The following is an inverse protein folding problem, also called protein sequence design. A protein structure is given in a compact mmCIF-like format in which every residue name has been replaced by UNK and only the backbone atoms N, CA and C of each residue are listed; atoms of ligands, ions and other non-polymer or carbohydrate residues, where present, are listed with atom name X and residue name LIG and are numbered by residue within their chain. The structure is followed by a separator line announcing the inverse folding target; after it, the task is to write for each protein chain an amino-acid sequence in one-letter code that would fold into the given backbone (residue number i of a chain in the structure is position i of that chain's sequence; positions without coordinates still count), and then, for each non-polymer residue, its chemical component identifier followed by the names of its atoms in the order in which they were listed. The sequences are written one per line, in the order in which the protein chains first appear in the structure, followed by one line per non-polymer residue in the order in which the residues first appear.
data_IF_601388195922
#
_entry.id   IF_601388195922
#
_cell.length_a   1.000
_cell.length_b   1.000
_cell.length_c   1.000
_cell.angle_alpha   90.00
_cell.angle_beta   90.00
_cell.angle_gamma   90.00
#
_symmetry.space_group_name_H-M   'P 1'
#
loop_
_entity.id
_entity.type
_entity.pdbx_description
1 polymer ?
#
# COMPACT_ATOMS: atom_id res chain seq x y z
N UNK A 1 31.85 -38.81 23.49
CA UNK A 1 32.18 -37.05 23.66
C UNK A 1 30.87 -36.32 21.99
N UNK A 2 31.40 -37.25 21.12
CA UNK A 2 31.11 -36.86 19.65
C UNK A 2 29.80 -36.60 19.57
N UNK A 3 28.57 -37.47 19.72
CA UNK A 3 27.68 -37.48 19.10
C UNK A 3 26.74 -36.26 19.78
N UNK A 4 27.16 -35.56 20.75
CA UNK A 4 26.20 -34.04 21.39
C UNK A 4 27.24 -33.06 21.20
N UNK A 5 28.04 -33.13 21.03
CA UNK A 5 29.01 -31.84 20.42
C UNK A 5 27.98 -31.81 18.46
N UNK A 6 28.24 -33.24 17.80
CA UNK A 6 27.14 -32.69 16.62
C UNK A 6 25.88 -32.52 16.73
N UNK A 7 25.41 -32.58 17.74
CA UNK A 7 24.12 -32.07 17.86
C UNK A 7 23.70 -30.65 18.22
N UNK A 8 24.71 -30.01 18.51
CA UNK A 8 24.84 -28.86 19.03
C UNK A 8 25.46 -28.13 17.70
N UNK A 9 26.13 -28.32 17.19
CA UNK A 9 26.47 -28.12 16.05
C UNK A 9 25.16 -27.44 14.60
N UNK A 10 24.65 -28.86 14.68
CA UNK A 10 23.41 -28.69 13.98
C UNK A 10 22.24 -28.00 14.52
N UNK A 11 22.41 -28.45 15.51
CA UNK A 11 21.07 -27.15 15.99
C UNK A 11 21.50 -25.43 16.00
N UNK A 12 22.60 -25.46 16.18
CA UNK A 12 23.16 -23.57 15.80
C UNK A 12 22.73 -23.29 14.84
N UNK A 13 23.54 -24.25 13.72
CA UNK A 13 23.18 -23.80 11.97
C UNK A 13 21.52 -23.77 11.83
N UNK A 14 20.67 -24.39 12.35
CA UNK A 14 19.28 -24.56 12.20
C UNK A 14 18.84 -23.39 12.45
N UNK A 15 19.34 -22.73 13.71
CA UNK A 15 18.98 -21.30 14.53
C UNK A 15 19.17 -20.51 13.91
N UNK A 16 20.54 -20.19 13.13
CA UNK A 16 21.06 -19.35 12.65
C UNK A 16 20.20 -19.57 11.19
N UNK A 17 20.10 -20.10 10.67
CA UNK A 17 18.94 -20.59 9.22
C UNK A 17 17.76 -19.99 9.95
N UNK A 18 17.19 -19.96 10.65
CA UNK A 18 15.93 -19.57 10.78
C UNK A 18 15.80 -18.41 11.18
N UNK A 19 16.67 -17.88 12.03
CA UNK A 19 17.21 -16.32 12.57
C UNK A 19 16.89 -15.35 10.93
N UNK A 20 18.04 -15.90 9.90
CA UNK A 20 18.08 -15.27 8.54
C UNK A 20 17.01 -15.38 7.91
N UNK A 21 16.15 -16.25 7.81
CA UNK A 21 14.80 -16.87 7.00
C UNK A 21 14.04 -16.09 7.28
N UNK A 22 13.67 -15.14 8.55
CA UNK A 22 12.71 -14.16 9.20
C UNK A 22 12.74 -12.96 8.39
N UNK A 23 13.49 -12.58 7.39
CA UNK A 23 13.51 -11.25 6.61
C UNK A 23 13.34 -11.24 5.60
N UNK A 24 12.69 -11.98 4.59
CA UNK A 24 12.16 -12.81 3.45
C UNK A 24 10.56 -12.86 4.11
N UNK A 25 9.95 -11.41 4.47
CA UNK A 25 8.09 -11.60 4.37
C UNK A 25 7.96 -12.39 2.80
N UNK A 26 8.02 -13.97 2.72
CA UNK A 26 6.91 -14.47 1.44
C UNK A 26 5.97 -13.99 1.33
N UNK A 27 5.66 -12.70 0.75
CA UNK A 27 4.17 -13.00 0.05
C UNK A 27 3.31 -13.74 -0.59
N UNK A 28 2.74 -14.64 0.19
CA UNK A 28 1.63 -15.59 -0.08
C UNK A 28 1.18 -15.70 -1.63
N UNK A 29 1.86 -16.22 -2.73
CA UNK A 29 2.05 -16.32 -3.79
C UNK A 29 0.29 -17.02 -4.21
N UNK A 30 -0.20 -17.64 -3.16
CA UNK A 30 -1.81 -18.04 -3.49
C UNK A 30 -2.56 -17.20 -1.93
N UNK A 31 -3.19 -16.07 -2.24
CA UNK A 31 -3.77 -15.60 -1.51
C UNK A 31 -4.81 -16.53 -1.46
N UNK A 32 -5.51 -16.97 0.03
CA UNK A 32 -6.83 -17.14 0.42
C UNK A 32 -7.13 -16.40 -0.07
N UNK A 33 -8.16 -16.88 -0.94
CA UNK A 33 -9.23 -16.56 -1.25
C UNK A 33 -10.39 -16.47 -0.08
N UNK A 34 -10.62 -15.63 0.63
CA UNK A 34 -11.05 -15.47 1.99
C UNK A 34 -12.95 -15.42 1.43
N UNK A 35 -13.82 -15.78 2.55
CA UNK A 35 -15.47 -15.68 1.91
C UNK A 35 -15.54 -14.47 1.48
N UNK A 36 -14.74 -13.28 2.02
CA UNK A 36 -14.97 -11.82 2.38
C UNK A 36 -14.53 -11.68 0.93
N UNK A 37 -13.20 -11.76 0.34
CA UNK A 37 -12.68 -11.14 -1.26
C UNK A 37 -13.95 -11.94 -2.16
N UNK A 38 -14.29 -13.23 -2.12
CA UNK A 38 -15.69 -13.86 -3.18
C UNK A 38 -16.96 -13.39 -2.41
N UNK A 39 -17.55 -12.86 -1.82
CA UNK A 39 -18.92 -12.10 -1.62
C UNK A 39 -18.04 -10.50 -2.18
N UNK A 40 -17.26 -10.02 -2.15
CA UNK A 40 -16.94 -8.37 -2.53
C UNK A 40 -16.91 -9.15 -4.25
N UNK A 41 -16.60 -9.48 -4.87
CA UNK A 41 -16.13 -9.92 -5.89
C UNK A 41 -17.63 -10.33 -6.94
N UNK A 42 -18.81 -11.33 -5.86
CA UNK A 42 -19.79 -11.04 -6.59
C UNK A 42 -20.61 -9.63 -6.34
N UNK A 43 -20.41 -8.70 -5.20
CA UNK A 43 -21.14 -7.61 -5.49
C UNK A 43 -21.03 -6.89 -6.21
N UNK A 44 -19.56 -6.66 -6.47
CA UNK A 44 -18.79 -5.86 -7.66
C UNK A 44 -19.51 -6.29 -9.16
N UNK A 45 -20.03 -7.44 -9.23
CA UNK A 45 -20.21 -8.59 -10.38
C UNK A 45 -21.77 -7.58 -10.91
N UNK A 46 -22.61 -7.49 -9.75
CA UNK A 46 -23.97 -6.87 -9.92
C UNK A 46 -24.11 -5.42 -10.25
N UNK A 47 -22.84 -4.66 -9.61
CA UNK A 47 -23.15 -3.47 -10.36
C UNK A 47 -21.45 -2.90 -10.50
N UNK A 48 -20.53 -2.95 -11.59
CA UNK A 48 -19.86 -3.10 -11.95
C UNK A 48 -18.92 -1.55 -12.35
N UNK A 49 -19.93 -0.36 -12.02
CA UNK A 49 -19.54 0.51 -12.32
C UNK A 49 -19.87 1.47 -10.94
N UNK A 50 -19.82 0.65 -9.76
CA UNK A 50 -19.92 1.25 -8.39
C UNK A 50 -18.64 1.43 -7.87
N UNK A 51 -18.62 3.14 -7.52
CA UNK A 51 -16.92 2.95 -6.81
C UNK A 51 -16.72 2.51 -5.54
N UNK A 52 -18.14 2.41 -4.59
CA UNK A 52 -17.81 1.67 -3.43
C UNK A 52 -17.70 0.24 -3.74
N UNK A 53 -18.37 -0.24 -4.88
CA UNK A 53 -17.65 -1.71 -4.38
C UNK A 53 -16.82 -2.00 -4.85
N UNK A 54 -15.96 -1.11 -5.90
CA UNK A 54 -14.42 -1.45 -6.11
C UNK A 54 -13.55 -0.83 -4.92
N UNK A 55 -14.27 -0.10 -4.39
CA UNK A 55 -13.19 0.74 -3.16
C UNK A 55 -13.33 -0.40 -2.14
N UNK A 56 -14.43 -1.06 -1.77
CA UNK A 56 -14.61 -2.11 -1.01
C UNK A 56 -13.58 -3.68 -1.78
N UNK A 57 -13.56 -3.89 -2.78
CA UNK A 57 -12.99 -5.04 -3.49
C UNK A 57 -11.70 -4.71 -3.29
N UNK A 58 -11.31 -3.75 -3.51
CA UNK A 58 -9.79 -3.25 -4.08
C UNK A 58 -9.09 -3.13 -2.45
N UNK A 59 -9.91 -2.90 -1.02
CA UNK A 59 -9.38 -2.80 0.17
C UNK A 59 -9.02 -4.49 0.61
N UNK A 60 -10.49 -5.14 0.44
CA UNK A 60 -9.85 -6.33 0.53
C UNK A 60 -8.90 -7.18 -0.26
N UNK A 61 -8.46 -6.94 -1.06
CA UNK A 61 -7.42 -7.68 -2.31
C UNK A 61 -6.21 -6.31 -1.51
N UNK A 62 -5.56 -5.56 -1.02
CA UNK A 62 -4.46 -5.30 -0.09
C UNK A 62 -4.75 -5.61 1.36
N UNK A 63 -6.15 -5.75 1.96
CA UNK A 63 -5.78 -6.64 3.50
C UNK A 63 -5.54 -8.21 3.13
N UNK A 64 -5.23 -8.83 2.21
CA UNK A 64 -5.01 -10.10 1.65
C UNK A 64 -3.47 -9.94 1.40
N UNK A 65 -2.87 -8.74 0.81
CA UNK A 65 -1.34 -8.71 0.40
C UNK A 65 -1.19 -8.73 -0.77
N UNK A 66 -2.58 -8.70 -2.04
CA UNK A 66 -2.69 -8.66 -3.10
C UNK A 66 -2.79 -7.47 -3.73
N UNK A 67 -1.18 -6.69 -3.98
CA UNK A 67 -1.62 -5.16 -4.38
C UNK A 67 -2.18 -5.37 -5.89
N UNK A 68 -1.51 -6.66 -6.60
CA UNK A 68 -1.32 -6.82 -7.81
C UNK A 68 -2.91 -6.56 -8.76
N UNK A 69 -3.78 -7.53 -7.60
CA UNK A 69 -5.20 -7.64 -7.86
C UNK A 69 -5.76 -6.41 -7.30
N UNK A 70 -5.73 -5.42 -6.70
CA UNK A 70 -6.12 -4.49 -6.55
C UNK A 70 -6.06 -3.37 -7.49
N UNK A 71 -4.53 -3.14 -8.02
CA UNK A 71 -4.12 -2.32 -9.48
C UNK A 71 -4.87 -2.85 -10.18
N UNK A 72 -4.74 -4.21 -10.64
CA UNK A 72 -5.30 -4.38 -12.03
C UNK A 72 -7.65 -4.15 -11.77
N UNK A 73 -7.85 -4.39 -10.92
CA UNK A 73 -9.13 -4.14 -10.88
C UNK A 73 -9.39 -2.54 -11.12
N UNK A 74 -8.96 -2.15 -9.81
CA UNK A 74 -8.79 -0.32 -10.44
C UNK A 74 -8.32 0.45 -12.10
N UNK A 75 -7.42 -0.09 -12.65
CA UNK A 75 -7.22 0.29 -14.21
C UNK A 75 -8.11 -0.46 -15.16
N UNK A 76 -8.97 -1.25 -14.60
CA UNK A 76 -9.60 -1.94 -15.96
C UNK A 76 -10.82 -1.01 -14.97
N UNK A 77 -11.01 -0.34 -14.44
CA UNK A 77 -12.51 0.46 -14.41
C UNK A 77 -12.82 1.25 -15.31
N UNK A 78 -14.33 1.85 -15.63
CA UNK A 78 -14.28 2.99 -16.43
C UNK A 78 -13.94 4.43 -16.04
N UNK A 79 -13.45 5.24 -16.61
CA UNK A 79 -12.75 6.70 -16.24
C UNK A 79 -13.63 7.69 -15.23
N UNK A 80 -15.15 6.91 -15.47
CA UNK A 80 -16.04 7.84 -14.23
C UNK A 80 -15.77 7.48 -12.62
N UNK A 81 -15.71 6.08 -12.53
CA UNK A 81 -15.10 5.34 -11.59
C UNK A 81 -13.92 5.70 -10.61
N UNK A 82 -12.62 5.46 -11.44
CA UNK A 82 -11.44 5.99 -11.76
C UNK A 82 -11.39 7.65 -11.59
N UNK A 83 -12.10 8.52 -12.05
CA UNK A 83 -12.35 9.94 -11.48
C UNK A 83 -12.58 9.94 -9.98
N UNK A 84 -13.33 8.80 -9.26
CA UNK A 84 -13.53 9.39 -7.84
C UNK A 84 -12.23 9.40 -7.38
N UNK A 85 -12.13 10.26 -6.06
CA UNK A 85 -10.69 10.39 -5.46
C UNK A 85 -10.35 9.33 -4.22
N UNK A 86 -11.27 8.95 -3.97
CA UNK A 86 -11.21 7.32 -2.74
C UNK A 86 -10.37 6.30 -3.35
N UNK A 87 -11.52 5.85 -4.73
CA UNK A 87 -10.65 5.17 -5.30
C UNK A 87 -9.33 5.44 -6.00
N UNK A 88 -8.78 6.39 -6.30
CA UNK A 88 -7.54 6.79 -6.66
C UNK A 88 -6.34 6.99 -5.65
N UNK A 89 -7.05 7.34 -4.39
CA UNK A 89 -6.15 7.27 -2.79
C UNK A 89 -5.84 5.32 -2.42
N UNK A 90 -6.89 4.84 -2.67
CA UNK A 90 -6.14 3.32 -3.10
C UNK A 90 -5.73 2.90 -4.10
N UNK A 91 -5.55 3.16 -5.33
CA UNK A 91 -5.19 3.04 -6.03
C UNK A 91 -3.04 3.47 -5.94
N UNK A 92 -3.01 4.64 -5.38
CA UNK A 92 -1.97 4.76 -4.92
C UNK A 92 -1.32 4.39 -3.88
N UNK A 93 -1.99 4.08 -2.97
CA UNK A 93 -2.03 2.95 -1.58
C UNK A 93 -1.19 1.77 -2.33
N UNK A 94 -2.19 0.79 -3.60
CA UNK A 94 -1.82 -0.51 -4.21
C UNK A 94 -0.20 0.26 -5.01
N UNK A 95 -0.11 0.82 -5.79
CA UNK A 95 1.21 1.07 -6.47
C UNK A 95 2.16 0.97 -5.32
N UNK A 96 2.09 1.71 -3.85
CA UNK A 96 3.19 1.95 -3.34
C UNK A 96 3.10 0.35 -2.47
N UNK A 97 2.76 -0.16 -2.52
CA UNK A 97 2.63 -1.95 -1.95
C UNK A 97 3.15 -2.99 -2.90
N UNK A 98 3.60 -2.17 -4.29
CA UNK A 98 4.07 -2.77 -5.22
C UNK A 98 5.85 -2.31 -5.62
N UNK A 99 6.04 -1.14 -4.52
CA UNK A 99 7.29 -0.81 -5.14
C UNK A 99 7.43 0.81 -6.32
N UNK A 100 6.33 1.13 -6.45
CA UNK A 100 6.22 1.90 -7.39
C UNK A 100 5.79 3.38 -6.95
N UNK A 101 6.28 4.30 -6.20
CA UNK A 101 6.56 5.26 -5.16
C UNK A 101 6.53 6.45 -6.29
N UNK A 102 6.88 6.37 -7.29
CA UNK A 102 6.98 7.34 -8.34
C UNK A 102 5.36 8.13 -8.72
N UNK A 103 4.86 6.33 -9.27
CA UNK A 103 3.24 6.48 -9.17
C UNK A 103 2.80 6.73 -8.88
N UNK A 104 2.65 6.10 -7.35
CA UNK A 104 1.96 6.54 -5.66
C UNK A 104 2.14 8.10 -5.89
N UNK A 105 3.18 9.08 -5.97
CA UNK A 105 3.41 10.24 -5.74
C UNK A 105 2.21 11.27 -7.00
N UNK A 106 2.49 10.68 -8.02
CA UNK A 106 1.31 11.15 -9.06
C UNK A 106 -0.37 10.98 -8.62
N UNK A 107 -0.05 9.64 -8.50
CA UNK A 107 -1.69 9.37 -7.91
C UNK A 107 -2.17 10.32 -6.52
N UNK A 108 -1.57 10.37 -5.89
CA UNK A 108 -1.64 11.39 -4.36
C UNK A 108 -2.13 12.69 -4.79
N UNK A 109 -1.46 12.99 -5.59
CA UNK A 109 -1.22 14.83 -5.96
C UNK A 109 -2.16 14.55 -6.95
N UNK A 110 -3.12 13.78 -7.92
CA UNK A 110 -3.80 13.82 -8.44
C UNK A 110 -5.34 13.48 -7.53
N UNK A 111 -5.23 13.20 -6.22
CA UNK A 111 -6.16 12.93 -5.25
C UNK A 111 -6.69 14.24 -4.71
N UNK A 112 -5.31 15.14 -4.37
CA UNK A 112 -5.52 16.13 -3.75
C UNK A 112 -6.11 17.26 -4.46
N UNK A 113 -5.45 17.47 -6.12
CA UNK A 113 -5.89 18.19 -6.58
C UNK A 113 -7.34 18.28 -6.82
N UNK A 114 -8.00 16.97 -7.29
CA UNK A 114 -9.15 16.65 -7.10
C UNK A 114 -10.00 17.09 -5.70
N UNK A 115 -9.34 16.82 -4.81
CA UNK A 115 -9.87 17.61 -3.28
C UNK A 115 -10.14 19.17 -3.23
N UNK A 116 -9.20 19.53 -3.57
CA UNK A 116 -9.69 21.39 -4.25
C UNK A 116 -10.10 21.91 -4.87
N UNK A 117 -10.68 20.90 -6.41
CA UNK A 117 -11.45 21.13 -7.15
C UNK A 117 -13.02 20.99 -6.73
N UNK A 118 -13.05 19.83 -5.90
CA UNK A 118 -14.37 19.53 -5.48
C UNK A 118 -14.31 19.72 -3.70
N UNK A 119 -14.25 20.50 -2.82
CA UNK A 119 -13.78 19.90 -1.41
C UNK A 119 -15.15 19.33 -0.99
N UNK A 120 -16.32 19.09 -1.34
CA UNK A 120 -17.72 19.05 -1.13
C UNK A 120 -17.38 16.89 -0.87
N UNK A 121 -16.90 16.61 -2.25
CA UNK A 121 -16.71 15.51 -2.30
C UNK A 121 -15.43 14.42 -2.10
N UNK A 122 -15.09 15.28 -0.92
CA UNK A 122 -13.74 14.49 -0.23
C UNK A 122 -13.98 14.87 1.37
N UNK A 123 -13.90 13.49 2.26
CA UNK A 123 -13.67 13.66 3.26
C UNK A 123 -12.51 14.56 4.33
N UNK A 124 -12.38 15.13 5.20
CA UNK A 124 -11.32 15.68 5.99
C UNK A 124 -10.39 14.56 5.83
N UNK A 125 -10.60 13.65 6.49
CA UNK A 125 -10.12 11.71 6.82
C UNK A 125 -9.06 11.93 5.37
N UNK A 126 -9.99 11.56 4.30
CA UNK A 126 -8.99 11.57 2.98
C UNK A 126 -7.91 12.74 2.89
N UNK A 127 -8.20 13.63 2.80
CA UNK A 127 -7.16 14.95 2.71
C UNK A 127 -6.28 14.65 3.59
N UNK A 128 -6.51 14.85 4.40
CA UNK A 128 -5.30 14.42 5.53
C UNK A 128 -4.41 13.38 5.36
N UNK A 129 -4.81 11.95 5.04
CA UNK A 129 -4.31 10.77 4.42
C UNK A 129 -3.60 11.35 3.25
N UNK A 130 -4.10 11.84 2.01
CA UNK A 130 -3.15 12.17 1.12
C UNK A 130 -2.30 12.97 1.24
N UNK A 131 -2.41 14.42 2.15
CA UNK A 131 -1.55 15.01 1.93
C UNK A 131 -0.01 14.33 3.60
N UNK A 132 -0.41 13.57 4.24
CA UNK A 132 0.39 12.91 4.85
C UNK A 132 1.25 11.38 4.38
N UNK A 133 0.69 11.15 2.95
CA UNK A 133 1.55 10.29 2.20
C UNK A 133 2.38 11.31 0.96
N UNK A 134 1.76 11.67 0.47
CA UNK A 134 2.63 12.66 -0.67
C UNK A 134 3.87 13.22 -0.04
N UNK A 135 3.71 13.97 1.53
CA UNK A 135 4.92 14.48 2.15
C UNK A 135 5.84 13.22 2.16
N UNK A 136 5.50 11.84 2.63
CA UNK A 136 6.36 10.73 3.03
C UNK A 136 6.75 10.34 1.20
N UNK A 137 6.10 10.12 -0.01
CA UNK A 137 6.40 9.94 -1.25
C UNK A 137 7.15 11.00 -2.08
N UNK A 138 7.30 12.03 -1.63
CA UNK A 138 8.13 13.07 -2.02
C UNK A 138 9.68 13.19 -1.47
N UNK A 139 9.71 12.61 -0.25
CA UNK A 139 10.99 12.64 0.37
C UNK A 139 11.86 10.82 -0.34
N UNK A 140 10.80 10.15 -0.80
CA UNK A 140 11.35 8.88 -1.03
C UNK A 140 11.75 9.24 -2.41
N UNK A 141 11.27 10.20 -3.12
CA UNK A 141 11.37 10.36 -4.70
C UNK A 141 12.76 11.30 -4.07
N UNK A 142 12.87 12.26 -3.49
CA UNK A 142 13.93 12.65 -3.18
C UNK A 142 15.24 11.70 -3.00
N UNK A 143 15.44 10.77 -2.77
CA UNK A 143 15.84 9.76 -2.11
C UNK A 143 16.73 8.75 -2.86
N UNK A 144 15.46 8.96 -4.50
CA UNK A 144 15.73 7.98 -5.35
C UNK A 144 15.44 6.54 -4.96
N UNK A 145 14.36 6.57 -4.25
CA UNK A 145 13.96 5.44 -3.75
C UNK A 145 12.42 4.84 -4.28
N UNK A 146 12.36 3.96 -5.71
CA UNK A 146 11.15 3.54 -5.89
C UNK A 146 10.24 2.36 -5.39
N UNK A 147 11.58 2.08 -4.68
CA UNK A 147 10.70 0.55 -3.76
C UNK A 147 11.17 0.31 -2.44
N UNK A 148 10.29 1.05 -1.37
CA UNK A 148 10.38 1.91 -0.46
C UNK A 148 10.81 -0.03 0.61
N UNK A 149 10.57 -1.04 0.07
CA UNK A 149 10.70 -2.22 0.87
C UNK A 149 12.13 -2.78 0.34
N UNK A 150 12.52 -2.23 -0.57
CA UNK A 150 13.58 -3.07 -1.28
C UNK A 150 14.91 -1.91 -0.52
N UNK A 151 14.60 -0.37 0.03
CA UNK A 151 15.62 0.15 0.89
C UNK A 151 15.20 0.27 2.46
N UNK A 152 14.62 -0.21 3.16
CA UNK A 152 13.74 0.18 4.56
C UNK A 152 14.67 1.04 5.30
N UNK A 153 16.07 1.34 5.03
CA UNK A 153 16.78 2.04 5.60
C UNK A 153 16.78 3.85 5.25
N UNK A 154 16.57 4.00 4.02
CA UNK A 154 16.31 5.00 3.03
C UNK A 154 14.84 5.42 3.48
N UNK A 155 13.63 4.48 3.53
CA UNK A 155 12.74 4.41 3.54
C UNK A 155 12.58 5.43 5.14
N UNK A 156 12.83 4.43 6.24
CA UNK A 156 13.03 4.90 7.54
C UNK A 156 13.23 6.49 7.43
N UNK A 157 14.40 7.11 6.97
CA UNK A 157 15.26 8.23 6.88
C UNK A 157 13.88 9.38 6.04
N UNK A 158 13.13 8.87 4.90
CA UNK A 158 12.39 9.45 4.19
C UNK A 158 10.87 9.67 5.45
N UNK A 159 10.48 8.79 5.88
CA UNK A 159 9.44 9.12 7.17
C UNK A 159 10.11 10.04 8.53
N UNK A 160 10.93 10.06 8.60
CA UNK A 160 11.45 10.97 9.74
C UNK A 160 11.43 12.45 8.88
N UNK A 161 12.03 12.53 7.43
CA UNK A 161 12.00 13.76 7.40
C UNK A 161 10.60 14.94 6.68
N UNK A 162 9.93 13.36 6.48
CA UNK A 162 8.12 13.93 6.42
C UNK A 162 7.46 14.36 7.57
N UNK A 163 8.14 13.72 8.63
CA UNK A 163 7.06 13.66 9.44
C UNK A 163 7.88 14.95 10.34
N UNK A 164 8.84 15.28 10.49
CA UNK A 164 9.45 16.47 10.88
C UNK A 164 9.16 18.13 10.24
N UNK A 165 8.53 18.18 9.23
CA UNK A 165 7.97 19.19 8.31
C UNK A 165 6.10 19.29 8.49
N UNK A 166 5.70 18.76 9.63
CA UNK A 166 4.06 18.34 9.72
C UNK A 166 3.90 19.77 10.51
N UNK A 167 3.55 20.98 9.70
CA UNK A 167 2.88 22.34 10.09
C UNK A 167 1.62 21.66 10.11
N UNK A 168 1.19 22.07 11.90
CA UNK A 168 -0.15 22.32 12.13
C UNK A 168 -1.26 23.36 10.98
N UNK A 169 -1.82 22.87 10.20
CA UNK A 169 -3.07 23.83 9.43
C UNK A 169 -4.11 23.53 10.20
N UNK A 170 -4.52 24.64 10.83
CA UNK A 170 -5.53 24.69 11.49
C UNK A 170 -6.70 25.44 10.48
N UNK A 171 -7.70 24.46 10.13
CA UNK A 171 -8.48 25.12 8.98
C UNK A 171 -9.66 26.23 9.76
N UNK A 172 -10.08 27.01 9.70
CA UNK A 172 -11.04 28.11 9.83
C UNK A 172 -12.19 28.15 9.45
#
# INVERSE_FOLDING_TARGET
MGLRFWNGVVLAALGVLWLASGTQREHPVIGVHTAEVASAEADLAVAPNDPAKVLLLGQRYLDSAAPGMAVSLIESQPAAVKSDAAVEHLYARALLDQGRSADALAAEERVLYRCDMAPSACTPFLVASANRRVGILRELARLGVDDAQAHPEKSSVAYHNATRQVGVVVLH
#
